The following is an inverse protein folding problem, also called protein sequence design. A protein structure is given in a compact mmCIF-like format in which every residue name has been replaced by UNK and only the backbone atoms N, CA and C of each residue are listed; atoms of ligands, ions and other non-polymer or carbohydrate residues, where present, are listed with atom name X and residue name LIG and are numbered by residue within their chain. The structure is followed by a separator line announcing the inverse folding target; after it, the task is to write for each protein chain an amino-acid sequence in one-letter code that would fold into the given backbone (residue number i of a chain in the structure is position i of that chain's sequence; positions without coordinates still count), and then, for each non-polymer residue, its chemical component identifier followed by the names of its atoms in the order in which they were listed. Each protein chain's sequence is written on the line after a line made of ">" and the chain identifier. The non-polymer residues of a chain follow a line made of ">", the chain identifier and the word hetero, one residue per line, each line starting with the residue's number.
data_IF_576496646576
#
_entry.id   IF_576496646576
#
_cell.length_a   1.000
_cell.length_b   1.000
_cell.length_c   1.000
_cell.angle_alpha   90.00
_cell.angle_beta   90.00
_cell.angle_gamma   90.00
#
_symmetry.space_group_name_H-M   'P 1'
#
loop_
_entity.id
_entity.type
_entity.pdbx_description
1 polymer ?
#
# COMPACT_ATOMS: atom_id res chain seq x y z
N UNK A 1 2.31 14.97 75.55
CA UNK A 1 2.11 14.45 74.39
C UNK A 1 2.83 14.36 73.33
N UNK A 2 3.11 12.95 72.61
CA UNK A 2 3.79 13.18 71.48
C UNK A 2 3.19 13.32 70.32
N UNK A 3 3.81 14.40 69.57
CA UNK A 3 3.02 14.69 67.58
C UNK A 3 3.23 13.48 66.92
N UNK A 4 2.58 12.89 66.30
CA UNK A 4 2.55 11.57 65.30
C UNK A 4 3.03 12.76 64.17
N UNK A 5 4.30 12.03 63.85
CA UNK A 5 4.61 12.42 62.11
C UNK A 5 3.71 11.63 61.43
N UNK A 6 3.49 12.17 60.43
CA UNK A 6 3.28 11.63 58.95
C UNK A 6 3.82 10.89 58.54
N UNK A 7 3.18 9.90 57.70
CA UNK A 7 4.23 9.01 56.50
C UNK A 7 4.09 10.07 55.48
N UNK A 8 5.44 10.20 54.91
CA UNK A 8 6.27 10.47 53.47
C UNK A 8 5.90 9.55 52.90
N UNK A 9 5.09 9.83 52.08
CA UNK A 9 4.88 9.25 50.28
C UNK A 9 5.85 9.83 49.59
N UNK A 10 6.76 8.81 49.23
CA UNK A 10 7.68 9.13 48.85
C UNK A 10 6.75 8.79 47.24
N UNK A 11 6.62 9.77 46.08
CA UNK A 11 6.30 9.62 44.88
C UNK A 11 7.90 9.31 44.10
N UNK A 12 8.23 8.34 43.57
CA UNK A 12 8.80 8.18 42.61
C UNK A 12 7.87 8.06 41.51
N UNK A 13 8.37 9.68 41.32
CA UNK A 13 8.47 9.46 39.54
C UNK A 13 9.47 9.56 38.78
N UNK A 14 9.55 8.48 38.07
CA UNK A 14 10.53 7.71 37.15
C UNK A 14 9.95 6.59 36.77
N UNK A 15 9.49 6.45 35.37
CA UNK A 15 9.56 5.41 34.12
C UNK A 15 8.82 6.28 33.53
N UNK A 16 9.49 6.72 32.20
CA UNK A 16 9.21 7.66 31.31
C UNK A 16 8.67 6.02 30.32
N UNK A 17 7.78 5.35 29.98
CA UNK A 17 7.71 4.32 29.27
C UNK A 17 7.33 5.13 27.88
N UNK A 18 8.40 4.85 27.53
CA UNK A 18 8.55 5.55 25.86
C UNK A 18 7.75 4.45 24.98
N UNK A 19 6.11 5.02 25.15
CA UNK A 19 5.28 4.39 23.82
C UNK A 19 5.93 4.50 22.55
N UNK A 20 6.21 2.83 22.33
CA UNK A 20 6.98 2.78 20.85
C UNK A 20 5.46 2.82 20.67
N UNK A 21 5.12 3.82 19.50
CA UNK A 21 4.00 3.88 18.49
C UNK A 21 4.79 3.35 17.42
N UNK A 22 4.36 2.16 17.61
CA UNK A 22 4.40 1.26 16.29
C UNK A 22 3.90 1.69 15.17
N UNK A 23 4.39 2.33 14.19
CA UNK A 23 3.89 3.20 13.08
C UNK A 23 3.09 2.14 12.26
N UNK A 24 1.40 1.91 11.97
CA UNK A 24 0.97 1.16 11.89
C UNK A 24 1.18 0.97 9.75
N UNK A 25 1.39 -0.26 9.73
CA UNK A 25 1.76 -0.74 8.41
C UNK A 25 0.47 -0.98 7.37
N UNK A 26 0.69 -0.44 6.04
CA UNK A 26 -0.15 -1.12 5.47
C UNK A 26 -0.38 -1.88 5.08
N UNK A 27 -1.60 -2.73 4.89
CA UNK A 27 -1.68 -4.09 4.34
C UNK A 27 -1.36 -4.31 3.03
N UNK A 28 -1.83 -3.08 2.05
CA UNK A 28 -1.43 -2.93 1.13
C UNK A 28 -1.39 -1.89 0.13
N UNK A 29 -0.34 -1.21 -0.86
CA UNK A 29 -0.29 -0.50 -1.35
C UNK A 29 -0.63 -0.22 -3.15
N UNK A 30 -1.13 1.48 -3.33
CA UNK A 30 -1.81 1.53 -4.64
C UNK A 30 -0.64 2.86 -4.73
N UNK A 31 0.02 2.57 -6.46
CA UNK A 31 0.36 3.94 -6.50
C UNK A 31 0.09 4.34 -8.19
N UNK A 32 -0.19 5.31 -8.01
CA UNK A 32 -1.11 5.68 -9.52
C UNK A 32 -2.46 6.61 -9.03
N UNK A 33 -2.25 7.81 -8.70
CA UNK A 33 -3.67 8.30 -7.83
C UNK A 33 -4.08 8.99 -8.76
N UNK A 34 -4.75 8.67 -10.15
CA UNK A 34 -5.48 8.91 -10.91
C UNK A 34 -6.96 8.51 -11.15
N UNK A 35 -7.89 9.13 -11.29
CA UNK A 35 -9.28 8.19 -11.21
C UNK A 35 -9.10 7.05 -10.68
N UNK A 36 -8.71 5.92 -11.19
CA UNK A 36 -9.06 4.56 -10.83
C UNK A 36 -8.34 4.44 -9.47
N UNK A 37 -6.95 4.77 -9.75
CA UNK A 37 -6.57 4.59 -8.71
C UNK A 37 -6.51 4.73 -7.29
N UNK A 38 -7.35 6.26 -7.03
CA UNK A 38 -7.39 6.91 -6.06
C UNK A 38 -9.27 6.25 -5.66
N UNK A 39 -10.37 5.78 -6.65
CA UNK A 39 -11.05 4.98 -6.10
C UNK A 39 -11.02 3.56 -5.94
N UNK A 40 -10.11 2.98 -6.36
CA UNK A 40 -9.96 1.39 -6.16
C UNK A 40 -9.12 1.81 -4.80
N UNK A 41 -7.71 2.63 -3.97
CA UNK A 41 -7.66 2.57 -3.07
C UNK A 41 -8.81 3.20 -1.92
N UNK A 42 -9.57 4.15 -2.15
CA UNK A 42 -11.02 4.47 -1.19
C UNK A 42 -11.73 2.90 -0.96
N UNK A 43 -11.81 2.43 -2.52
CA UNK A 43 -12.71 1.35 -1.69
C UNK A 43 -12.19 0.33 -1.09
N UNK A 44 -10.75 -0.38 -1.06
CA UNK A 44 -9.90 -1.02 -0.25
C UNK A 44 -10.05 -0.44 1.63
N UNK A 45 -9.96 0.88 1.47
CA UNK A 45 -10.06 1.82 2.80
C UNK A 45 -11.62 1.66 3.40
N UNK A 46 -11.94 2.01 2.81
CA UNK A 46 -13.87 1.69 2.88
C UNK A 46 -14.15 0.63 3.65
N UNK A 47 -13.76 -0.75 2.64
CA UNK A 47 -13.92 -1.65 3.51
C UNK A 47 -12.95 -2.59 4.96
N UNK A 48 -12.30 -1.32 5.28
CA UNK A 48 -11.46 -1.51 6.71
C UNK A 48 -9.96 -2.06 6.40
N UNK A 49 -9.24 -1.62 4.94
CA UNK A 49 -7.99 -1.77 4.94
C UNK A 49 -7.18 -0.64 4.79
N UNK A 50 -6.11 -1.00 5.69
CA UNK A 50 -4.77 0.46 5.67
C UNK A 50 -4.06 0.32 4.26
N UNK A 51 -4.42 1.39 3.67
CA UNK A 51 -4.33 1.52 2.32
C UNK A 51 -2.79 2.62 2.29
N UNK A 52 -1.73 1.92 1.38
CA UNK A 52 -0.83 3.17 1.46
C UNK A 52 -0.80 3.84 -0.35
N UNK A 53 -0.46 4.68 0.12
CA UNK A 53 -0.95 5.55 -1.16
C UNK A 53 0.04 6.45 -1.82
N UNK A 54 0.54 6.45 -3.30
CA UNK A 54 1.57 7.33 -3.91
C UNK A 54 1.26 7.64 -5.19
N UNK A 55 1.65 8.84 -5.54
CA UNK A 55 1.86 9.40 -7.19
C UNK A 55 3.01 9.80 -7.07
N UNK A 56 3.27 10.37 -8.62
CA UNK A 56 4.58 10.44 -9.25
C UNK A 56 4.57 11.83 -8.72
N UNK A 57 3.82 12.49 -8.88
CA UNK A 57 3.49 14.21 -8.01
C UNK A 57 2.96 13.87 -7.12
N UNK A 58 3.13 14.36 -6.04
CA UNK A 58 2.68 14.07 -4.16
C UNK A 58 1.45 14.34 -4.35
N UNK A 59 1.27 16.44 -5.15
CA UNK A 59 0.21 16.83 -5.18
C UNK A 59 -0.86 16.12 -5.16
N UNK A 60 -1.48 14.99 -6.13
CA UNK A 60 -2.01 14.18 -6.47
C UNK A 60 -2.79 13.37 -4.99
N UNK A 61 -1.61 12.70 -4.37
CA UNK A 61 -1.63 11.64 -3.28
C UNK A 61 -2.60 12.87 -2.21
N UNK A 62 -1.78 14.16 -1.94
CA UNK A 62 -2.47 14.67 -0.92
C UNK A 62 -3.80 15.30 -1.24
N UNK A 63 -4.27 15.70 -2.31
CA UNK A 63 -5.65 15.65 -2.85
C UNK A 63 -6.19 14.85 -2.51
N UNK A 64 -5.98 13.49 -3.06
CA UNK A 64 -6.82 12.37 -2.15
C UNK A 64 -6.78 12.37 -0.73
N UNK A 65 -5.95 12.61 -0.13
CA UNK A 65 -5.91 12.94 1.16
C UNK A 65 -7.25 14.07 1.66
N UNK A 66 -6.90 15.01 1.20
CA UNK A 66 -7.79 16.25 1.29
C UNK A 66 -8.77 15.92 1.20
N UNK A 67 -9.36 15.46 0.37
CA UNK A 67 -10.82 15.37 -0.30
C UNK A 67 -11.40 14.20 0.28
N UNK A 68 -10.27 12.95 0.39
CA UNK A 68 -10.89 11.35 1.06
C UNK A 68 -10.62 10.86 2.46
N UNK A 69 -9.63 11.41 2.76
CA UNK A 69 -9.18 11.25 4.09
C UNK A 69 -10.07 10.36 5.02
N UNK A 70 -11.41 11.16 5.14
CA UNK A 70 -12.10 10.65 6.09
C UNK A 70 -13.03 9.02 5.72
N UNK A 71 -13.16 8.65 4.43
CA UNK A 71 -13.49 7.66 4.08
C UNK A 71 -12.98 6.40 4.99
N UNK A 72 -11.79 6.52 4.90
CA UNK A 72 -11.08 5.14 5.76
C UNK A 72 -9.52 5.27 6.11
N UNK A 73 -8.45 4.75 6.28
CA UNK A 73 -7.11 4.36 6.87
C UNK A 73 -6.41 4.53 5.63
N UNK A 74 -5.85 5.58 4.90
CA UNK A 74 -4.81 5.98 3.83
C UNK A 74 -3.81 6.61 4.48
N UNK A 75 -2.56 6.13 4.07
CA UNK A 75 -1.10 6.74 4.44
C UNK A 75 -0.49 6.92 3.23
N UNK A 76 -0.24 8.15 3.00
CA UNK A 76 -0.09 9.10 2.14
C UNK A 76 1.85 9.52 1.88
N UNK A 77 2.08 8.95 0.57
CA UNK A 77 3.66 9.10 0.49
C UNK A 77 4.18 9.86 -0.35
N UNK A 78 4.99 10.76 -0.15
CA UNK A 78 5.75 11.33 -1.45
C UNK A 78 6.50 10.60 -1.97
N UNK A 79 7.18 10.09 -1.69
CA UNK A 79 8.44 9.32 -2.45
C UNK A 79 7.95 7.65 -2.36
N UNK A 80 8.61 6.86 -3.50
CA UNK A 80 8.46 5.96 -3.57
C UNK A 80 8.93 5.07 -2.69
N UNK A 81 10.15 5.51 -1.79
CA UNK A 81 10.76 4.74 -1.18
C UNK A 81 10.17 4.48 0.82
N UNK A 82 9.20 5.53 0.87
CA UNK A 82 8.41 5.69 1.65
C UNK A 82 7.66 4.86 1.68
N UNK A 83 6.54 5.07 0.81
CA UNK A 83 5.69 4.29 0.20
C UNK A 83 6.04 2.64 0.16
N UNK A 84 7.03 2.08 0.13
CA UNK A 84 7.36 1.00 0.10
C UNK A 84 7.32 0.16 1.70
N UNK A 85 8.39 1.38 2.19
CA UNK A 85 8.43 1.19 4.09
C UNK A 85 7.05 1.44 4.78
N UNK A 86 6.22 1.71 3.87
CA UNK A 86 5.10 1.97 5.04
C UNK A 86 4.17 0.90 4.49
N UNK A 87 4.34 -0.25 3.65
CA UNK A 87 4.13 -1.38 3.48
C UNK A 87 4.31 -2.45 4.66
N UNK A 88 3.47 -3.26 4.88
CA UNK A 88 3.88 -4.68 6.18
C UNK A 88 4.01 -5.97 4.76
N UNK A 89 4.81 -6.69 5.04
CA UNK A 89 5.45 -7.53 4.28
C UNK A 89 4.52 -9.34 4.38
N UNK A 90 4.82 -9.54 3.39
CA UNK A 90 5.06 -9.44 1.92
C UNK A 90 3.93 -8.67 1.31
N UNK A 91 4.85 -7.16 0.87
CA UNK A 91 4.41 -6.17 -0.04
C UNK A 91 3.79 -6.67 -0.99
N UNK A 92 2.23 -6.02 -1.22
CA UNK A 92 1.25 -6.23 -2.30
C UNK A 92 0.95 -4.39 -2.63
N UNK A 93 1.38 -4.68 -3.56
CA UNK A 93 1.89 -3.31 -4.65
C UNK A 93 0.87 -3.30 -5.76
N UNK A 94 -0.01 -2.24 -5.74
CA UNK A 94 -1.12 -2.55 -7.05
C UNK A 94 -0.19 -1.51 -8.17
N UNK A 95 -0.41 -1.21 -8.97
CA UNK A 95 0.04 -0.37 -9.93
C UNK A 95 -1.14 0.46 -11.09
N UNK A 96 -1.88 1.29 -10.76
CA UNK A 96 -2.47 1.80 -11.51
C UNK A 96 -2.41 3.03 -12.26
N UNK A 97 -0.90 2.71 -13.44
CA UNK A 97 -0.79 3.64 -14.20
C UNK A 97 -0.96 3.31 -15.87
N UNK A 98 -0.71 4.08 -16.66
CA UNK A 98 -1.33 4.18 -18.15
C UNK A 98 -0.14 2.51 -18.56
N UNK A 99 -0.97 2.07 -19.12
CA UNK A 99 -0.76 0.59 -19.84
C UNK A 99 0.73 0.96 -20.74
N UNK A 100 1.79 -0.20 -20.80
CA UNK A 100 3.40 0.24 -21.28
C UNK A 100 4.16 0.69 -20.81
N UNK A 101 5.09 1.79 -21.11
CA UNK A 101 6.64 1.88 -21.05
C UNK A 101 6.45 2.86 -19.51
N UNK A 102 4.96 3.20 -18.96
CA UNK A 102 4.59 3.64 -17.42
C UNK A 102 4.81 2.98 -16.94
N UNK A 103 4.30 1.51 -17.08
CA UNK A 103 4.24 0.31 -16.07
C UNK A 103 5.66 -0.22 -16.32
N UNK A 104 6.67 -0.23 -17.14
CA UNK A 104 7.21 -0.39 -16.88
C UNK A 104 8.93 0.53 -15.74
N UNK A 105 8.42 1.65 -16.75
CA UNK A 105 9.10 2.61 -15.22
C UNK A 105 9.01 2.66 -13.92
N UNK A 106 7.79 2.52 -13.60
CA UNK A 106 7.40 2.06 -12.19
C UNK A 106 7.97 0.98 -11.98
N UNK A 107 7.73 -0.12 -12.38
CA UNK A 107 8.39 -1.54 -12.06
C UNK A 107 9.66 -1.28 -11.93
N UNK A 108 10.52 -0.59 -12.62
CA UNK A 108 12.02 -0.47 -12.53
C UNK A 108 12.69 0.10 -11.43
N UNK A 109 11.67 1.34 -10.67
CA UNK A 109 11.78 2.24 -10.18
C UNK A 109 11.39 1.42 -8.70
N UNK A 110 10.27 0.56 -8.82
CA UNK A 110 10.46 -0.62 -7.77
C UNK A 110 11.13 -1.33 -7.19
N UNK A 111 11.57 -2.48 -7.81
CA UNK A 111 12.56 -3.50 -8.08
C UNK A 111 13.26 -3.13 -6.92
N UNK A 112 14.32 -2.08 -6.93
CA UNK A 112 15.49 -2.31 -6.25
C UNK A 112 14.66 -1.94 -4.91
N UNK A 113 13.39 -1.78 -4.32
CA UNK A 113 13.44 -1.69 -2.78
C UNK A 113 12.34 -2.90 -2.36
N UNK A 114 12.21 -3.73 -3.87
CA UNK A 114 11.43 -4.84 -3.12
C UNK A 114 12.40 -5.89 -2.57
N UNK A 115 11.71 -6.99 -1.96
CA UNK A 115 12.73 -8.72 -1.22
C UNK A 115 12.00 -9.46 -1.63
N UNK A 116 12.42 -10.86 -1.79
CA UNK A 116 11.59 -11.84 -1.90
C UNK A 116 10.58 -12.33 -1.13
N UNK A 117 9.25 -12.72 -1.93
CA UNK A 117 7.99 -12.92 -1.94
C UNK A 117 6.82 -11.58 -2.09
N UNK A 118 8.02 -10.07 -2.15
CA UNK A 118 7.05 -9.38 -2.19
C UNK A 118 6.08 -9.32 -3.51
N UNK A 119 4.81 -8.80 -3.32
CA UNK A 119 4.01 -9.40 -4.89
C UNK A 119 3.69 -7.70 -5.63
N UNK A 120 3.92 -7.58 -6.85
CA UNK A 120 3.76 -6.52 -8.05
C UNK A 120 2.17 -6.60 -8.88
N UNK A 121 1.56 -5.93 -8.51
CA UNK A 121 0.09 -6.33 -9.06
C UNK A 121 -0.14 -5.28 -10.68
N UNK A 122 0.04 -5.47 -11.69
CA UNK A 122 -0.40 -4.62 -12.79
C UNK A 122 -1.89 -4.48 -12.41
N UNK A 123 -3.01 -3.33 -12.62
CA UNK A 123 -3.99 -3.33 -12.91
C UNK A 123 -3.83 -1.85 -14.09
N UNK A 124 -3.20 -2.04 -14.63
CA UNK A 124 -3.21 -0.85 -15.80
C UNK A 124 -3.83 -1.44 -16.96
N UNK A 125 -4.63 -2.04 -16.96
CA UNK A 125 -5.10 -2.53 -18.49
C UNK A 125 -3.58 -3.23 -19.35
N UNK A 126 -3.10 -4.16 -18.98
CA UNK A 126 -1.69 -4.52 -19.93
C UNK A 126 -2.21 -5.28 -21.15
N UNK A 127 -1.52 -4.98 -22.08
CA UNK A 127 -1.23 -6.07 -22.96
C UNK A 127 -0.47 -7.37 -22.60
N UNK A 128 -1.40 -8.77 -22.66
CA UNK A 128 -0.93 -9.98 -22.16
C UNK A 128 0.62 -10.50 -22.77
N UNK A 129 1.04 -10.10 -23.69
CA UNK A 129 2.80 -10.43 -23.77
C UNK A 129 3.41 -9.99 -23.04
N UNK A 130 2.99 -7.88 -22.57
CA UNK A 130 3.50 -7.54 -21.80
C UNK A 130 3.78 -8.16 -20.15
N UNK A 131 2.40 -8.43 -20.07
CA UNK A 131 2.28 -9.27 -18.50
C UNK A 131 3.30 -10.41 -18.64
N UNK A 132 3.18 -11.42 -19.72
CA UNK A 132 4.41 -12.38 -19.84
C UNK A 132 5.75 -12.18 -19.21
N UNK A 133 6.28 -11.39 -19.92
CA UNK A 133 7.18 -10.43 -20.26
C UNK A 133 7.53 -9.96 -18.36
N UNK A 134 6.81 -9.25 -17.63
CA UNK A 134 7.00 -9.13 -16.71
C UNK A 134 6.71 -9.86 -15.60
N UNK A 135 6.27 -10.58 -15.62
CA UNK A 135 5.87 -12.04 -14.51
C UNK A 135 7.73 -12.68 -14.94
N UNK A 136 7.65 -13.57 -15.69
CA UNK A 136 9.21 -13.63 -15.87
C UNK A 136 10.32 -12.74 -15.26
N UNK A 137 10.51 -11.76 -15.41
CA UNK A 137 11.19 -11.14 -15.04
C UNK A 137 11.33 -10.70 -13.68
N UNK A 138 10.37 -10.22 -12.94
CA UNK A 138 10.16 -10.13 -11.44
C UNK A 138 10.49 -11.83 -10.73
N UNK A 139 9.82 -12.62 -11.01
CA UNK A 139 10.17 -14.11 -10.84
C UNK A 139 11.90 -14.13 -10.59
N UNK A 140 12.39 -14.11 -11.85
CA UNK A 140 13.52 -14.23 -11.66
C UNK A 140 14.36 -13.36 -10.68
N UNK A 141 13.93 -12.57 -9.67
CA UNK A 141 14.32 -11.99 -9.03
C UNK A 141 13.28 -12.67 -7.35
N UNK A 142 12.94 -12.95 -7.86
CA UNK A 142 12.41 -13.96 -6.68
C UNK A 142 11.46 -12.92 -5.62
N UNK A 143 10.90 -12.01 -6.74
CA UNK A 143 8.90 -11.72 -6.78
C UNK A 143 7.86 -12.24 -7.69
N UNK A 144 6.89 -11.99 -7.15
CA UNK A 144 5.67 -12.31 -7.50
C UNK A 144 5.34 -11.06 -8.42
N UNK A 145 4.57 -11.84 -9.41
CA UNK A 145 3.84 -10.45 -10.65
C UNK A 145 2.45 -11.05 -10.93
N UNK A 146 1.34 -10.34 -10.81
CA UNK A 146 0.13 -10.48 -11.18
C UNK A 146 -0.28 -9.19 -12.10
N UNK A 147 -1.03 -10.09 -13.02
CA UNK A 147 -1.73 -8.93 -14.27
C UNK A 147 -3.08 -8.97 -13.96
N UNK A 148 -3.54 -8.22 -13.73
CA UNK A 148 -4.94 -7.81 -12.93
C UNK A 148 -5.79 -6.58 -14.08
N UNK A 149 -7.32 -7.05 -14.47
CA UNK A 149 -7.94 -6.91 -15.28
C UNK A 149 -9.32 -5.95 -14.05
N UNK A 150 -8.84 -4.78 -13.78
CA UNK A 150 -10.04 -4.02 -13.29
C UNK A 150 -10.93 -3.84 -14.46
N UNK A 151 -12.40 -4.13 -13.62
CA UNK A 151 -13.55 -3.15 -14.92
C UNK A 151 -14.60 -2.74 -13.55
N UNK A 152 -15.36 -2.09 -14.26
CA UNK A 152 -16.15 -1.14 -13.72
C UNK A 152 -16.84 0.19 -13.64
N UNK A 153 -15.34 0.54 -14.64
CA UNK A 153 -15.40 2.27 -15.11
C UNK A 153 -15.05 2.94 -13.12
N UNK A 154 -14.90 4.35 -13.10
CA UNK A 154 -14.72 4.94 -12.54
C UNK A 154 -15.42 4.74 -10.78
N UNK A 155 -17.11 4.53 -10.97
CA UNK A 155 -17.83 3.98 -10.30
C UNK A 155 -17.59 2.72 -9.77
N UNK A 156 -17.56 1.81 -10.44
CA UNK A 156 -17.19 0.43 -10.14
C UNK A 156 -15.79 0.22 -9.23
N UNK A 157 -14.87 1.08 -9.66
CA UNK A 157 -13.87 0.96 -9.08
C UNK A 157 -14.00 1.66 -7.39
N UNK A 158 -14.48 2.46 -7.25
CA UNK A 158 -15.22 3.26 -5.91
C UNK A 158 -16.11 1.99 -5.28
N UNK A 159 -17.16 1.30 -6.19
CA UNK A 159 -17.99 0.84 -4.88
C UNK A 159 -18.21 -0.36 -4.98
N UNK A 160 -17.57 -1.34 -6.06
CA UNK A 160 -16.94 -2.65 -6.36
C UNK A 160 -16.92 -3.26 -7.77
N UNK A 161 -15.45 -3.12 -7.76
CA UNK A 161 -15.02 -3.56 -9.37
C UNK A 161 -14.74 -5.31 -9.46
N UNK A 162 -15.20 -5.19 -10.72
CA UNK A 162 -14.78 -6.80 -10.84
C UNK A 162 -13.24 -6.93 -11.48
N UNK A 163 -12.70 -7.76 -10.55
CA UNK A 163 -11.36 -8.18 -10.29
C UNK A 163 -10.70 -9.17 -11.12
N UNK A 164 -10.05 -9.20 -12.28
CA UNK A 164 -9.95 -10.38 -13.12
C UNK A 164 -8.11 -10.90 -12.67
N UNK A 165 -7.49 -11.22 -11.81
CA UNK A 165 -6.32 -11.88 -11.67
C UNK A 165 -5.65 -12.77 -12.63
N UNK A 166 -4.24 -12.85 -13.21
CA UNK A 166 -3.48 -13.94 -13.84
C UNK A 166 -2.00 -13.48 -13.21
N UNK A 167 -1.95 -14.56 -12.43
CA UNK A 167 -0.55 -15.28 -12.22
C UNK A 167 -0.25 -16.41 -11.57
N UNK A 168 0.89 -16.74 -10.89
CA UNK A 168 1.41 -17.78 -10.42
C UNK A 168 0.30 -18.54 -9.07
N UNK A 169 0.03 -19.55 -8.64
CA UNK A 169 -0.45 -20.42 -7.75
C UNK A 169 0.32 -19.48 -6.70
N UNK A 170 1.29 -19.53 -6.15
CA UNK A 170 2.24 -19.01 -5.33
C UNK A 170 1.46 -17.46 -5.10
N UNK A 171 1.52 -16.79 -5.91
CA UNK A 171 1.22 -15.02 -5.72
C UNK A 171 0.03 -15.05 -5.73
N UNK A 172 -0.97 -16.05 -5.70
CA UNK A 172 -2.62 -15.96 -5.46
C UNK A 172 -2.66 -16.53 -3.95
N UNK A 173 -1.85 -17.77 -3.58
CA UNK A 173 -1.79 -18.15 -1.88
C UNK A 173 -1.99 -17.07 -1.26
N UNK A 174 -1.00 -15.95 -1.83
CA UNK A 174 -0.36 -14.71 -0.78
C UNK A 174 -1.75 -13.47 -0.43
N UNK A 175 -2.26 -13.52 -2.18
CA UNK A 175 -3.48 -12.66 -1.99
C UNK A 175 -4.87 -12.79 -2.22
N UNK A 176 -5.22 -13.94 -1.73
CA UNK A 176 -6.58 -14.58 -1.92
C UNK A 176 -7.51 -14.77 -0.62
#
# INVERSE_FOLDING_TARGET
>A
QPRRLAPDYGMNFDRGEQVSTSKTLAQIGVTGMAVMGSNLARNMARHGYVVAIHNRSPERTHKVISDHGHEGALIPSDSLADFVASIERPRKIVIMVKAGGPTDAVIDELVPRLEQGDIVIDAGNAHFPDTRRREAALKAKGLHFVGSGVSGGEEGALLGPSIMPGGSAESYITLG
#
